data_IF_888488390424
#
_entry.id   IF_888488390424
#
_cell.length_a   1.000
_cell.length_b   1.000
_cell.length_c   1.000
_cell.angle_alpha   90.00
_cell.angle_beta   90.00
_cell.angle_gamma   90.00
#
_symmetry.space_group_name_H-M   'P 1'
#
loop_
_entity.id
_entity.type
_entity.pdbx_description
1 polymer ?
#
# COMPACT_ATOMS: atom_id res chain seq x y z
N UNK A 1 -8.26 9.78 23.19
CA UNK A 1 -8.44 9.97 21.61
C UNK A 1 -8.13 8.77 20.85
N UNK A 2 -8.95 8.37 19.68
CA UNK A 2 -8.56 7.19 19.05
C UNK A 2 -7.60 7.08 17.38
N UNK A 3 -6.95 8.88 17.21
CA UNK A 3 -6.76 8.60 15.92
C UNK A 3 -5.50 9.38 16.11
N UNK A 4 -5.33 10.55 16.95
CA UNK A 4 -4.18 11.36 17.25
C UNK A 4 -3.77 10.71 18.74
N UNK A 5 -2.61 9.63 18.50
CA UNK A 5 -2.14 8.49 19.19
C UNK A 5 -0.20 9.30 19.70
N UNK A 6 0.07 10.28 19.11
CA UNK A 6 1.86 10.59 19.49
C UNK A 6 2.61 9.70 20.08
N UNK A 7 2.36 8.11 19.18
CA UNK A 7 3.45 7.46 19.73
C UNK A 7 4.59 7.01 18.78
N UNK A 8 4.59 7.72 18.03
CA UNK A 8 5.82 7.96 17.79
C UNK A 8 6.78 9.51 18.08
N UNK A 9 7.96 8.94 18.43
CA UNK A 9 8.35 9.92 19.05
C UNK A 9 10.26 10.20 18.26
N UNK A 10 11.04 11.49 18.32
CA UNK A 10 12.27 11.31 18.19
C UNK A 10 12.70 10.71 19.32
N UNK A 11 13.38 9.27 18.81
CA UNK A 11 14.28 8.46 19.72
C UNK A 11 13.60 7.11 19.72
N UNK A 12 12.57 6.91 18.80
CA UNK A 12 12.07 5.68 18.81
C UNK A 12 10.15 5.98 19.13
N UNK A 13 9.53 4.91 20.05
CA UNK A 13 8.33 4.53 20.46
C UNK A 13 7.87 5.24 21.61
N UNK A 14 6.75 5.72 22.26
CA UNK A 14 6.12 6.69 23.61
C UNK A 14 6.41 5.61 24.46
N UNK A 15 5.73 4.10 24.14
CA UNK A 15 5.35 3.47 25.32
C UNK A 15 5.63 1.77 24.57
N UNK A 16 5.72 0.98 25.65
CA UNK A 16 5.99 -0.65 24.54
C UNK A 16 4.62 -0.90 24.68
N UNK A 17 4.13 -2.17 23.97
CA UNK A 17 3.14 -2.69 23.58
C UNK A 17 2.60 -3.26 24.58
N UNK A 18 1.41 -3.96 24.75
CA UNK A 18 0.38 -3.95 26.04
C UNK A 18 0.15 -5.50 25.94
N UNK A 19 0.05 -6.46 27.37
CA UNK A 19 0.36 -7.56 27.00
C UNK A 19 -0.65 -8.25 26.14
N UNK A 20 -0.61 -9.14 25.28
CA UNK A 20 -1.56 -9.65 24.42
C UNK A 20 -1.87 -8.70 23.14
N UNK A 21 -1.30 -8.00 23.09
CA UNK A 21 -1.75 -7.15 21.55
C UNK A 21 -1.02 -7.91 20.23
N UNK A 22 0.09 -8.55 20.44
CA UNK A 22 0.72 -8.95 19.30
C UNK A 22 -0.35 -10.41 18.63
N UNK A 23 -0.64 -11.27 19.65
CA UNK A 23 -1.61 -12.32 19.69
C UNK A 23 -2.95 -11.55 18.98
N UNK A 24 -3.64 -10.51 19.22
CA UNK A 24 -4.97 -9.85 19.09
C UNK A 24 -4.24 -9.09 17.60
N UNK A 25 -3.34 -8.69 17.28
CA UNK A 25 -2.71 -8.16 15.80
C UNK A 25 -2.91 -9.66 15.07
N UNK A 26 -2.47 -10.28 15.56
CA UNK A 26 -2.40 -11.55 14.60
C UNK A 26 -3.68 -12.41 14.51
N UNK A 27 -4.60 -12.16 15.00
CA UNK A 27 -5.93 -12.91 14.93
C UNK A 27 -6.32 -11.85 13.65
N UNK A 28 -6.38 -10.80 14.34
CA UNK A 28 -6.88 -9.49 12.91
C UNK A 28 -6.14 -9.75 11.85
N UNK A 29 -5.09 -9.90 11.52
CA UNK A 29 -4.60 -10.03 10.38
C UNK A 29 -5.09 -11.61 9.71
N UNK A 30 -5.34 -12.72 10.25
CA UNK A 30 -6.01 -13.93 9.65
C UNK A 30 -7.53 -13.23 9.19
N UNK A 31 -8.22 -12.66 9.71
CA UNK A 31 -9.50 -12.15 9.54
C UNK A 31 -9.42 -11.46 8.66
N UNK A 32 -8.66 -10.19 8.35
CA UNK A 32 -8.72 -9.00 7.43
C UNK A 32 -8.53 -9.76 6.05
N UNK A 33 -7.58 -10.84 6.21
CA UNK A 33 -7.18 -11.24 4.92
C UNK A 33 -8.28 -12.50 4.16
N UNK A 34 -9.23 -12.59 4.84
CA UNK A 34 -10.69 -13.13 4.44
C UNK A 34 -11.64 -12.01 3.79
N UNK A 35 -11.35 -10.86 4.31
CA UNK A 35 -12.38 -9.58 4.13
C UNK A 35 -11.90 -9.54 2.77
N UNK A 36 -10.37 -9.23 2.40
CA UNK A 36 -9.89 -8.75 1.21
C UNK A 36 -10.50 -9.54 0.44
N UNK A 37 -10.36 -11.08 0.35
CA UNK A 37 -10.97 -11.85 -0.76
C UNK A 37 -12.14 -11.48 -1.51
N UNK A 38 -13.32 -11.20 -0.22
CA UNK A 38 -14.56 -11.15 -0.30
C UNK A 38 -14.36 -9.34 -1.10
N UNK A 39 -13.63 -8.47 -0.85
CA UNK A 39 -13.61 -7.33 -1.46
C UNK A 39 -13.64 -7.61 -2.96
N UNK A 40 -11.98 -8.37 -3.35
CA UNK A 40 -11.61 -8.19 -4.28
C UNK A 40 -12.97 -9.17 -5.36
N UNK A 41 -13.77 -10.03 -5.14
CA UNK A 41 -14.73 -10.68 -5.45
C UNK A 41 -16.11 -9.55 -6.01
N UNK A 42 -15.96 -8.57 -4.95
CA UNK A 42 -17.37 -7.97 -5.65
C UNK A 42 -16.29 -6.73 -6.67
N UNK A 43 -15.32 -6.09 -6.22
CA UNK A 43 -15.00 -4.95 -7.07
C UNK A 43 -13.81 -5.50 -8.33
N UNK A 44 -13.49 -6.48 -8.02
CA UNK A 44 -11.69 -6.67 -9.17
C UNK A 44 -12.31 -7.05 -10.75
N UNK A 45 -13.73 -7.97 -10.59
CA UNK A 45 -14.25 -8.31 -12.11
C UNK A 45 -15.77 -7.65 -12.12
N UNK A 46 -15.78 -6.67 -11.58
CA UNK A 46 -17.31 -6.10 -11.60
C UNK A 46 -17.01 -4.54 -12.84
N UNK A 47 -17.99 -5.61 -14.35
CA UNK A 47 -18.22 -4.83 -15.20
C UNK A 47 -17.90 -3.36 -15.56
N UNK A 48 -19.15 -2.61 -14.49
CA UNK A 48 -19.98 -2.02 -13.71
C UNK A 48 -18.37 -1.24 -13.39
N UNK A 49 -17.75 -1.63 -12.44
CA UNK A 49 -16.12 -1.03 -11.83
C UNK A 49 -15.76 -0.52 -12.73
N UNK A 50 -14.85 -1.97 -13.84
CA UNK A 50 -14.04 -1.64 -14.88
C UNK A 50 -14.60 -0.56 -15.46
N UNK A 51 -15.86 -0.56 -16.69
CA UNK A 51 -15.83 0.44 -17.10
C UNK A 51 -16.09 2.09 -16.89
N UNK A 52 -16.01 2.18 -15.79
CA UNK A 52 -16.14 3.11 -15.05
C UNK A 52 -14.41 3.80 -14.95
N UNK A 53 -13.37 2.82 -14.79
CA UNK A 53 -12.02 3.51 -14.36
C UNK A 53 -11.02 2.97 -15.59
N UNK A 54 -11.31 2.29 -16.54
CA UNK A 54 -10.64 1.90 -17.58
C UNK A 54 -9.93 3.04 -18.58
N UNK A 55 -8.84 3.34 -18.57
CA UNK A 55 -9.11 4.46 -19.96
C UNK A 55 -8.82 5.95 -18.89
N UNK A 56 -9.50 5.82 -17.52
CA UNK A 56 -9.37 7.72 -17.24
C UNK A 56 -7.98 7.43 -16.43
N UNK A 57 -7.73 8.84 -16.46
CA UNK A 57 -6.52 9.34 -16.23
C UNK A 57 -4.94 8.93 -16.24
N UNK A 58 -5.19 8.43 -17.33
CA UNK A 58 -3.58 8.07 -17.90
C UNK A 58 -3.22 8.68 -18.57
N UNK A 59 -1.29 8.99 -17.55
CA UNK A 59 -0.43 9.70 -17.37
C UNK A 59 0.97 8.84 -18.27
N UNK A 60 1.11 10.09 -19.24
CA UNK A 60 2.72 9.30 -19.32
C UNK A 60 3.67 9.59 -18.52
N UNK A 61 4.85 8.21 -18.90
CA UNK A 61 5.72 8.35 -17.63
C UNK A 61 6.63 9.82 -17.73
N UNK A 62 6.87 10.27 -18.30
CA UNK A 62 7.28 11.89 -18.55
C UNK A 62 7.15 12.09 -17.51
N UNK A 63 5.50 12.46 -17.96
CA UNK A 63 4.80 13.68 -16.85
C UNK A 63 4.29 13.18 -15.52
N UNK A 64 4.02 12.07 -15.68
CA UNK A 64 4.50 11.66 -14.06
C UNK A 64 6.08 12.06 -13.34
N UNK A 65 6.86 11.93 -13.83
CA UNK A 65 8.20 12.59 -13.29
C UNK A 65 8.16 14.18 -12.99
N UNK A 66 7.96 14.76 -14.44
CA UNK A 66 7.73 16.64 -14.15
C UNK A 66 6.88 17.06 -13.28
N UNK A 67 5.75 16.14 -13.13
CA UNK A 67 4.50 16.56 -12.23
C UNK A 67 5.17 16.38 -10.39
N UNK A 68 6.12 15.55 -10.66
CA UNK A 68 6.38 15.20 -9.31
C UNK A 68 5.71 14.26 -8.62
N UNK A 69 4.64 13.45 -9.10
CA UNK A 69 4.05 12.19 -8.72
C UNK A 69 4.92 11.05 -8.18
N UNK A 70 4.23 10.57 -6.70
CA UNK A 70 5.24 9.90 -5.98
C UNK A 70 4.02 8.10 -5.91
N UNK A 71 4.84 7.19 -5.19
CA UNK A 71 3.78 6.21 -4.71
C UNK A 71 3.12 5.34 -5.62
N UNK A 72 1.75 4.87 -5.47
CA UNK A 72 0.74 4.40 -6.05
C UNK A 72 0.98 4.84 -7.43
N UNK A 73 0.53 6.52 -7.87
CA UNK A 73 0.79 6.66 -8.97
C UNK A 73 2.07 6.62 -9.95
N UNK A 74 3.20 7.12 -9.55
CA UNK A 74 4.68 6.50 -10.06
C UNK A 74 4.45 5.15 -10.25
N UNK A 75 4.33 3.87 -9.46
CA UNK A 75 4.03 2.53 -9.50
C UNK A 75 3.01 2.25 -10.65
N UNK A 76 2.20 2.79 -11.25
CA UNK A 76 0.99 2.80 -12.50
C UNK A 76 1.87 2.85 -13.09
N UNK A 77 2.44 3.67 -13.27
CA UNK A 77 2.77 4.08 -14.92
C UNK A 77 4.08 3.14 -15.44
N UNK A 78 4.46 2.29 -14.43
CA UNK A 78 5.59 1.10 -14.96
C UNK A 78 6.95 1.41 -14.15
N UNK A 79 7.09 2.46 -13.54
CA UNK A 79 8.61 2.88 -12.32
C UNK A 79 8.24 2.11 -11.25
N UNK A 80 9.55 0.92 -11.43
CA UNK A 80 9.69 0.31 -10.10
C UNK A 80 10.39 0.93 -8.88
N UNK A 81 9.62 2.28 -8.62
CA UNK A 81 10.28 3.35 -7.33
C UNK A 81 9.31 2.73 -5.95
N UNK A 82 9.86 2.29 -5.39
CA UNK A 82 9.44 2.84 -3.63
C UNK A 82 10.25 2.55 -2.82
N UNK A 83 10.26 3.91 -2.06
CA UNK A 83 11.65 4.18 -0.88
C UNK A 83 12.02 3.46 0.15
N UNK A 84 11.04 2.10 0.07
CA UNK A 84 10.86 1.05 0.89
C UNK A 84 12.14 -0.09 0.55
N UNK A 85 12.19 0.05 -0.09
CA UNK A 85 13.30 -0.58 -1.37
C UNK A 85 14.40 0.03 -1.81
N UNK A 86 14.08 1.11 -2.09
CA UNK A 86 15.53 2.29 -2.79
C UNK A 86 16.39 2.82 -1.86
N UNK A 87 15.67 3.44 -0.52
CA UNK A 87 15.97 4.48 0.70
C UNK A 87 15.78 3.90 1.96
N UNK A 88 16.35 2.27 2.13
CA UNK A 88 15.97 1.58 3.11
C UNK A 88 15.87 2.38 4.32
N UNK A 89 14.66 2.20 4.75
CA UNK A 89 14.53 2.87 6.63
C UNK A 89 14.20 1.68 7.60
N UNK A 90 14.08 2.22 8.79
CA UNK A 90 13.27 1.15 9.81
C UNK A 90 14.40 -0.49 9.49
N UNK A 91 13.38 -1.11 9.41
CA UNK A 91 13.85 -3.09 9.38
C UNK A 91 13.14 -3.26 7.82
N UNK A 92 12.73 -2.68 6.58
CA UNK A 92 12.08 -2.98 5.94
C UNK A 92 13.31 -3.94 5.04
N UNK A 93 14.70 -3.41 5.18
CA UNK A 93 15.44 -4.50 4.27
C UNK A 93 15.55 -5.76 5.11
N UNK A 94 15.09 -6.04 6.01
CA UNK A 94 14.86 -7.71 6.78
C UNK A 94 13.83 -8.44 5.88
N UNK A 95 13.03 -7.86 5.38
CA UNK A 95 11.66 -8.54 4.69
C UNK A 95 11.66 -9.26 3.50
N UNK A 96 11.54 -10.12 3.30
CA UNK A 96 11.42 -10.57 1.45
C UNK A 96 10.11 -10.28 1.20
N UNK A 97 9.57 -9.11 0.21
CA UNK A 97 8.64 -8.63 -0.31
C UNK A 97 9.08 -8.10 -1.40
N UNK A 98 7.70 -7.95 -2.97
CA UNK A 98 8.07 -7.72 -3.27
C UNK A 98 7.09 -5.86 -4.12
N UNK A 99 7.53 -5.41 -4.88
CA UNK A 99 6.73 -4.11 -5.33
C UNK A 99 6.19 -4.11 -6.14
N UNK A 100 5.12 -4.06 -6.00
CA UNK A 100 3.62 -4.16 -6.96
C UNK A 100 3.51 -2.70 -7.79
N UNK A 101 3.80 -3.47 -9.28
CA UNK A 101 4.27 -2.52 -10.39
C UNK A 101 3.02 -2.86 -11.15
N UNK A 102 1.94 -2.35 -11.78
CA UNK A 102 0.45 -2.62 -12.45
C UNK A 102 0.44 -1.85 -13.28
N UNK A 103 0.79 -1.85 -14.70
CA UNK A 103 0.55 -1.20 -16.05
C UNK A 103 -1.05 -1.16 -15.75
N UNK A 104 -1.69 0.26 -15.86
CA UNK A 104 -3.54 -0.02 -16.26
C UNK A 104 -3.64 -0.61 -17.15
N UNK A 105 -3.64 -0.84 -18.21
CA UNK A 105 -3.98 -1.80 -19.32
C UNK A 105 -3.49 -3.40 -18.79
N UNK A 106 -3.11 -3.95 -17.93
CA UNK A 106 -3.23 -5.12 -17.47
C UNK A 106 -4.07 -6.06 -17.35
N UNK A 107 -5.72 -5.60 -17.31
CA UNK A 107 -7.03 -6.20 -17.00
C UNK A 107 -7.66 -6.46 -18.14
#
# INVERSE_FOLDING_TARGET
>A
MRMMHNFFRIGGVATDLPYGWIDKCSDFCDYFLTSIAEYQKLITRNPIFLERVEGVGVVDVKEVINWGLSGPMLRASGIQWDLRKVDNYECYEEFHWEVHVLWIQAF
#
